data_IF_144333607738
#
_entry.id   IF_144333607738
#
_cell.length_a   1.000
_cell.length_b   1.000
_cell.length_c   1.000
_cell.angle_alpha   90.00
_cell.angle_beta   90.00
_cell.angle_gamma   90.00
#
_symmetry.space_group_name_H-M   'P 1'
#
loop_
_entity.id
_entity.type
_entity.pdbx_description
1 polymer ?
#
# COMPACT_ATOMS: atom_id res chain seq x y z
N UNK A 1 25.67 -8.66 11.89
CA UNK A 1 24.39 -8.51 12.27
C UNK A 1 24.33 -7.13 12.47
N UNK A 2 23.00 -6.07 11.90
CA UNK A 2 22.60 -5.01 12.47
C UNK A 2 22.31 -4.72 14.23
N UNK A 3 23.57 -4.22 14.94
CA UNK A 3 23.19 -4.57 16.59
C UNK A 3 21.99 -2.81 16.47
N UNK A 4 22.27 -1.79 15.55
CA UNK A 4 21.47 -0.73 16.03
C UNK A 4 20.62 -0.72 14.70
N UNK A 5 19.13 0.22 15.37
CA UNK A 5 18.30 0.12 14.37
C UNK A 5 18.19 1.73 13.51
N UNK A 6 18.07 2.05 12.37
CA UNK A 6 18.22 3.62 11.45
C UNK A 6 17.30 4.06 12.19
N UNK A 7 18.07 5.48 12.46
CA UNK A 7 17.05 6.39 12.98
C UNK A 7 15.90 6.84 11.96
N UNK A 8 14.78 6.72 12.28
CA UNK A 8 13.47 7.30 11.93
C UNK A 8 13.28 8.49 11.36
N UNK A 9 13.40 8.92 9.93
CA UNK A 9 13.43 10.64 9.37
C UNK A 9 12.25 11.36 9.69
N UNK A 10 12.05 12.25 10.16
CA UNK A 10 11.00 13.07 10.06
C UNK A 10 10.11 13.59 9.03
N UNK A 11 8.97 13.19 8.35
CA UNK A 11 8.59 13.39 7.20
C UNK A 11 7.66 14.97 8.02
N UNK A 12 7.43 15.99 6.43
CA UNK A 12 6.90 17.16 7.06
C UNK A 12 5.47 16.75 6.59
N UNK A 13 5.24 17.32 6.67
CA UNK A 13 3.51 17.67 6.12
C UNK A 13 3.01 17.48 4.98
N UNK A 14 2.20 17.14 4.04
CA UNK A 14 1.92 17.45 2.95
C UNK A 14 1.41 19.02 2.86
N UNK A 15 1.48 19.57 2.16
CA UNK A 15 1.38 21.15 1.66
C UNK A 15 -0.30 21.52 1.51
N UNK A 16 -0.74 20.59 0.88
CA UNK A 16 -2.20 20.79 0.31
C UNK A 16 -3.31 20.34 1.53
N UNK A 17 -2.76 19.16 1.83
CA UNK A 17 -3.56 18.47 2.79
C UNK A 17 -3.37 18.46 4.28
N UNK A 18 -1.91 18.75 4.73
CA UNK A 18 -1.26 18.86 5.90
C UNK A 18 -0.99 17.26 6.54
N UNK A 19 -0.98 16.08 5.80
CA UNK A 19 -0.95 15.08 6.43
C UNK A 19 0.39 14.44 5.86
N UNK A 20 0.84 13.89 7.15
CA UNK A 20 2.38 13.09 6.61
C UNK A 20 1.67 11.30 5.80
N UNK A 21 0.96 10.74 5.90
CA UNK A 21 0.05 9.72 5.44
C UNK A 21 0.59 10.12 3.42
N UNK A 22 -0.01 11.49 3.11
CA UNK A 22 0.14 11.32 1.58
C UNK A 22 1.62 11.83 1.24
N UNK A 23 2.41 12.43 2.28
CA UNK A 23 3.44 12.74 1.80
C UNK A 23 4.39 11.10 1.83
N UNK A 24 4.10 10.18 2.69
CA UNK A 24 4.54 9.13 2.67
C UNK A 24 4.07 8.41 1.13
N UNK A 25 2.81 8.62 0.36
CA UNK A 25 2.54 8.32 -0.74
C UNK A 25 3.35 8.56 -1.65
N UNK A 26 3.61 10.14 -1.57
CA UNK A 26 4.31 10.76 -2.77
C UNK A 26 5.90 10.10 -3.25
N UNK A 27 6.12 10.07 -1.82
CA UNK A 27 7.74 9.54 -2.12
C UNK A 27 7.67 8.15 -2.24
N UNK A 28 6.72 7.13 -2.17
CA UNK A 28 6.94 6.16 -2.79
C UNK A 28 6.39 6.10 -4.36
N UNK A 29 5.64 6.91 -4.68
CA UNK A 29 4.64 6.87 -5.85
C UNK A 29 6.14 7.59 -6.96
N UNK A 30 6.88 8.20 -6.55
CA UNK A 30 8.13 9.26 -6.90
C UNK A 30 9.16 8.35 -7.75
N UNK A 31 9.14 9.00 -9.13
CA UNK A 31 10.48 7.84 -9.84
C UNK A 31 11.01 8.82 -9.88
N UNK A 32 12.78 8.82 -10.28
CA UNK A 32 14.19 9.71 -10.68
C UNK A 32 13.77 11.01 -9.70
N UNK A 33 13.37 10.87 -8.54
CA UNK A 33 13.63 12.24 -7.81
C UNK A 33 12.61 13.01 -7.93
N UNK A 34 11.76 12.87 -8.89
CA UNK A 34 10.43 14.14 -9.36
C UNK A 34 9.60 14.24 -8.87
N UNK A 35 9.93 14.68 -7.70
CA UNK A 35 8.62 14.75 -6.25
C UNK A 35 7.50 15.65 -6.78
N UNK A 36 7.74 17.04 -7.73
CA UNK A 36 6.88 17.85 -7.78
C UNK A 36 5.60 17.15 -8.74
N UNK A 37 6.50 16.22 -9.53
CA UNK A 37 5.94 15.90 -10.55
C UNK A 37 4.35 14.51 -9.70
N UNK A 38 5.17 13.77 -9.10
CA UNK A 38 4.55 13.00 -8.08
C UNK A 38 3.56 13.66 -7.47
N UNK A 39 3.31 14.82 -6.71
CA UNK A 39 2.59 15.71 -6.32
C UNK A 39 1.24 16.20 -6.75
N UNK A 40 1.84 16.47 -7.97
CA UNK A 40 0.71 17.01 -9.19
C UNK A 40 -0.36 15.45 -9.30
N UNK A 41 0.30 14.31 -9.88
CA UNK A 41 -0.77 13.23 -10.01
C UNK A 41 -1.14 12.74 -9.11
N UNK A 42 -1.08 12.97 -7.84
CA UNK A 42 -1.52 12.24 -6.60
C UNK A 42 -2.67 13.14 -6.70
N UNK A 43 -2.53 14.77 -6.55
CA UNK A 43 -3.76 15.59 -6.67
C UNK A 43 -4.54 15.63 -7.72
N UNK A 44 -4.09 16.08 -8.79
CA UNK A 44 -4.54 15.25 -9.82
C UNK A 44 -5.82 13.93 -10.20
N UNK A 45 -5.27 13.18 -8.84
CA UNK A 45 -6.03 11.48 -9.00
C UNK A 45 -7.04 11.80 -8.29
N UNK A 46 -6.74 12.72 -7.10
CA UNK A 46 -7.89 13.01 -5.88
C UNK A 46 -8.74 14.08 -6.48
N UNK A 47 -8.75 14.74 -7.12
CA UNK A 47 -9.38 15.80 -7.79
C UNK A 47 -10.11 14.84 -9.00
N UNK A 48 -9.79 13.77 -9.70
CA UNK A 48 -10.12 13.19 -10.28
C UNK A 48 -11.86 11.91 -9.60
N UNK A 49 -11.17 11.48 -8.86
CA UNK A 49 -11.82 10.93 -7.83
C UNK A 49 -13.58 11.34 -7.32
N UNK A 50 -12.42 12.63 -6.71
CA UNK A 50 -13.68 13.79 -6.24
C UNK A 50 -15.11 14.02 -7.44
N UNK A 51 -14.62 14.18 -8.76
CA UNK A 51 -15.12 14.40 -9.89
C UNK A 51 -16.20 13.29 -10.00
N UNK A 52 -15.74 11.44 -9.71
CA UNK A 52 -16.00 10.37 -10.58
C UNK A 52 -17.42 10.30 -9.32
N UNK A 53 -17.13 10.23 -8.13
CA UNK A 53 -17.82 9.61 -6.67
C UNK A 53 -18.46 11.12 -5.79
N UNK A 54 -18.58 11.83 -6.25
CA UNK A 54 -18.75 12.77 -5.58
C UNK A 54 -18.65 13.36 -4.17
N UNK A 55 -17.88 12.40 -3.71
CA UNK A 55 -17.14 12.31 -2.34
C UNK A 55 -15.60 12.68 -2.00
N UNK A 56 -15.21 13.16 -1.49
CA UNK A 56 -14.07 13.87 -0.82
C UNK A 56 -13.01 12.82 -1.15
N UNK A 57 -12.15 13.49 -2.52
CA UNK A 57 -10.96 11.93 -3.13
C UNK A 57 -10.19 12.05 -2.14
N UNK A 58 -9.19 12.90 -0.90
CA UNK A 58 -9.08 11.69 0.40
C UNK A 58 -9.18 11.07 0.99
N UNK A 59 -10.60 11.26 1.38
CA UNK A 59 -11.37 10.25 2.32
C UNK A 59 -11.46 9.18 1.12
N UNK A 60 -11.26 8.93 0.04
CA UNK A 60 -12.44 7.54 -0.74
C UNK A 60 -10.66 7.34 -0.68
N UNK A 61 -9.61 7.74 -0.94
CA UNK A 61 -8.21 7.05 -1.14
C UNK A 61 -7.53 6.65 0.05
N UNK A 62 -8.14 7.05 1.54
CA UNK A 62 -7.90 6.89 3.05
C UNK A 62 -8.70 5.43 3.00
N UNK A 63 -9.74 5.60 2.45
CA UNK A 63 -10.89 4.30 2.49
C UNK A 63 -10.17 3.27 1.96
N UNK A 64 -9.76 3.58 0.41
CA UNK A 64 -9.16 2.62 -0.17
C UNK A 64 -7.36 1.74 0.40
N UNK A 65 -6.82 2.81 0.65
CA UNK A 65 -5.78 2.71 1.67
C UNK A 65 -6.17 1.07 2.62
N UNK A 66 -6.91 1.41 3.58
CA UNK A 66 -7.49 0.58 4.61
C UNK A 66 -7.86 -0.54 3.89
N UNK A 67 -8.65 -0.67 2.84
CA UNK A 67 -8.65 -2.13 2.20
C UNK A 67 -7.64 -2.64 1.42
N UNK A 68 -6.79 -2.10 1.34
CA UNK A 68 -5.70 -2.85 1.18
C UNK A 68 -4.70 -3.12 1.78
N UNK A 69 -4.96 -2.52 2.84
CA UNK A 69 -3.62 -2.83 3.95
C UNK A 69 -3.84 -4.15 4.55
N UNK A 70 -2.76 -5.23 4.08
CA UNK A 70 -2.87 -6.56 5.21
C UNK A 70 -2.56 -6.48 6.52
N UNK A 71 -3.19 -7.66 7.60
CA UNK A 71 -3.07 -7.62 9.35
C UNK A 71 -2.15 -8.87 8.65
N UNK A 72 -2.07 -9.54 7.85
CA UNK A 72 -1.10 -11.16 8.12
C UNK A 72 -0.14 -11.11 6.71
N UNK A 73 1.17 -11.20 6.99
CA UNK A 73 2.25 -12.18 5.66
C UNK A 73 2.65 -12.92 6.36
N UNK A 74 3.16 -13.96 5.14
CA UNK A 74 4.00 -15.10 4.62
C UNK A 74 5.75 -14.67 4.82
N UNK A 75 6.19 -15.15 5.77
CA UNK A 75 7.76 -15.11 5.74
C UNK A 75 7.85 -16.28 5.76
N UNK A 76 8.96 -16.66 4.59
CA UNK A 76 10.06 -17.21 4.52
C UNK A 76 10.88 -17.86 6.01
N UNK A 77 11.22 -19.65 6.38
CA UNK A 77 11.68 -19.79 7.52
C UNK A 77 12.54 -20.90 7.17
N UNK A 78 13.60 -21.38 7.57
CA UNK A 78 14.33 -22.26 7.17
C UNK A 78 14.56 -23.12 8.67
N UNK A 79 14.14 -24.29 8.63
CA UNK A 79 14.19 -25.32 10.17
C UNK A 79 14.56 -26.58 9.69
N UNK A 80 15.66 -26.86 10.44
CA UNK A 80 16.13 -28.23 10.10
C UNK A 80 16.54 -28.81 8.84
N UNK A 81 16.40 -27.56 8.12
CA UNK A 81 16.54 -28.07 6.38
C UNK A 81 15.88 -27.76 5.44
N UNK A 82 14.27 -27.66 5.89
CA UNK A 82 13.24 -27.40 5.21
C UNK A 82 12.98 -25.68 5.17
N UNK A 83 12.40 -25.54 3.89
CA UNK A 83 12.18 -24.06 4.16
C UNK A 83 10.35 -24.27 4.45
N UNK A 84 10.45 -23.27 5.18
CA UNK A 84 8.90 -23.42 5.69
C UNK A 84 7.95 -21.94 5.48
N UNK A 85 7.04 -21.38 5.12
CA UNK A 85 6.16 -20.34 4.86
C UNK A 85 5.19 -19.81 6.11
N UNK A 86 6.21 -19.32 7.11
CA UNK A 86 5.16 -19.03 8.53
C UNK A 86 4.49 -17.67 8.22
N UNK A 87 2.92 -17.49 9.04
CA UNK A 87 2.04 -16.50 8.68
C UNK A 87 2.82 -15.65 10.24
N UNK A 88 3.08 -14.57 9.77
CA UNK A 88 3.16 -13.17 10.78
C UNK A 88 2.15 -12.21 10.78
N UNK A 89 1.96 -11.71 11.72
CA UNK A 89 1.48 -10.28 11.73
C UNK A 89 1.98 -8.76 11.33
N UNK A 90 1.51 -8.80 10.82
CA UNK A 90 2.51 -7.14 10.04
C UNK A 90 2.00 -5.98 10.67
N UNK A 91 3.36 -5.47 11.48
CA UNK A 91 3.51 -4.27 11.90
C UNK A 91 2.63 -3.05 11.53
N UNK A 92 2.24 -2.15 12.47
CA UNK A 92 1.34 -0.77 11.42
C UNK A 92 2.54 -0.10 10.23
N UNK A 93 3.68 0.33 11.16
CA UNK A 93 4.35 1.03 9.77
C UNK A 93 3.94 -0.01 8.54
N UNK A 94 4.45 -1.14 8.55
CA UNK A 94 5.06 -1.93 7.44
C UNK A 94 3.27 -2.17 6.65
N UNK A 95 2.01 -2.24 7.40
CA UNK A 95 0.81 -1.92 6.78
C UNK A 95 -0.06 -1.30 5.60
N UNK A 96 1.18 0.24 5.99
CA UNK A 96 0.66 1.14 5.36
C UNK A 96 2.02 1.32 4.17
N UNK A 97 3.10 0.77 4.53
CA UNK A 97 4.04 0.70 3.59
C UNK A 97 3.83 -0.58 2.36
N UNK A 98 2.81 -1.47 2.74
CA UNK A 98 2.06 -2.26 1.62
C UNK A 98 1.50 -1.86 0.72
N UNK A 99 0.43 -1.33 1.83
CA UNK A 99 -0.89 -0.78 1.28
C UNK A 99 -0.27 -0.18 -0.10
N UNK A 100 0.63 1.16 0.16
CA UNK A 100 0.94 1.90 0.00
C UNK A 100 1.20 0.74 -1.60
N UNK A 101 2.59 0.73 -1.93
CA UNK A 101 3.13 -0.16 -2.40
C UNK A 101 2.20 -0.99 -3.73
N UNK A 102 1.31 -1.68 -3.08
CA UNK A 102 0.26 -2.48 -3.87
C UNK A 102 -0.58 -1.34 -4.75
N UNK A 103 -0.89 -0.40 -3.66
CA UNK A 103 -1.71 0.42 -4.49
C UNK A 103 -1.14 1.42 -6.01
N UNK A 104 -0.15 1.32 -5.62
CA UNK A 104 1.32 2.04 -6.61
C UNK A 104 1.52 1.24 -7.68
N UNK A 105 1.71 -0.26 -7.54
CA UNK A 105 1.91 -1.24 -8.78
C UNK A 105 1.24 -1.43 -9.02
N UNK A 106 -0.17 -2.05 -8.94
CA UNK A 106 -1.74 -2.37 -9.75
C UNK A 106 -2.16 -0.83 -10.44
N UNK A 107 -1.95 -0.01 -9.74
CA UNK A 107 -2.40 1.08 -10.73
C UNK A 107 -1.40 1.49 -12.01
N UNK A 108 -0.15 1.08 -11.98
CA UNK A 108 0.90 1.12 -12.95
C UNK A 108 0.47 0.20 -13.69
N UNK A 109 0.09 -0.64 -13.57
CA UNK A 109 -0.41 -2.41 -14.48
C UNK A 109 -1.77 -1.92 -14.92
N UNK A 110 -2.77 -1.00 -14.56
CA UNK A 110 -4.25 -0.48 -15.40
C UNK A 110 -3.61 0.10 -16.56
N UNK A 111 -4.88 -0.54 -17.57
CA UNK A 111 -4.71 -0.16 -19.21
C UNK A 111 -5.03 1.24 -18.99
N UNK A 112 -5.51 2.35 -18.76
CA UNK A 112 -5.22 3.86 -18.87
C UNK A 112 -4.21 4.65 -19.04
N UNK A 113 -4.26 5.53 -19.97
CA UNK A 113 -3.51 6.47 -20.77
C UNK A 113 -2.66 7.08 -19.62
N UNK A 114 -2.78 7.70 -18.48
CA UNK A 114 -1.99 8.41 -17.99
C UNK A 114 -1.91 7.94 -16.30
N UNK A 115 -1.11 7.92 -15.82
CA UNK A 115 -0.93 7.63 -14.35
C UNK A 115 -1.70 8.36 -13.27
N UNK A 116 -2.70 9.80 -13.40
CA UNK A 116 -3.15 10.12 -12.82
C UNK A 116 -5.14 9.03 -12.46
N UNK A 117 -5.04 8.73 -14.29
CA UNK A 117 -6.39 8.11 -14.58
C UNK A 117 -6.18 6.68 -13.97
N UNK A 118 -4.94 6.15 -13.81
CA UNK A 118 -4.32 5.27 -13.34
C UNK A 118 -4.78 4.63 -12.00
N UNK A 119 -4.48 5.52 -11.34
CA UNK A 119 -4.15 5.73 -9.82
C UNK A 119 -5.71 6.06 -9.41
N UNK A 120 -6.27 7.23 -9.83
CA UNK A 120 -8.12 7.41 -9.68
C UNK A 120 -8.52 6.27 -9.99
N UNK A 121 -8.66 5.39 -10.73
CA UNK A 121 -9.16 4.22 -11.08
C UNK A 121 -9.15 3.26 -10.25
N UNK A 122 -7.96 2.85 -9.90
CA UNK A 122 -7.11 1.72 -8.75
C UNK A 122 -7.60 2.70 -7.30
N UNK A 123 -7.88 3.91 -6.88
CA UNK A 123 -8.45 4.63 -5.43
C UNK A 123 -10.20 4.07 -5.25
N UNK A 124 -10.49 4.23 -6.88
CA UNK A 124 -11.89 4.08 -6.96
C UNK A 124 -12.66 2.64 -6.53
N UNK A 125 -12.01 1.23 -7.62
CA UNK A 125 -11.92 0.40 -7.06
C UNK A 125 -11.50 -0.39 -5.84
N UNK A 126 -10.40 0.29 -5.06
CA UNK A 126 -9.85 -0.45 -4.16
C UNK A 126 -11.16 0.30 -2.70
N UNK A 127 -11.55 1.12 -2.88
CA UNK A 127 -12.60 1.71 -2.06
C UNK A 127 -14.11 1.15 -2.12
N UNK A 128 -14.22 0.76 -3.14
CA UNK A 128 -15.67 -0.36 -2.91
C UNK A 128 -15.32 -1.89 -2.71
N UNK A 129 -13.83 -2.03 -2.28
CA UNK A 129 -13.49 -3.43 -1.89
C UNK A 129 -12.65 -4.01 -2.79
N UNK A 130 -12.99 -3.36 -4.29
CA UNK A 130 -12.77 -4.30 -5.38
C UNK A 130 -11.14 -3.86 -6.03
N UNK A 131 -10.59 -4.03 -7.28
CA UNK A 131 -9.61 -4.52 -7.63
C UNK A 131 -8.39 -4.72 -7.39
N UNK A 132 -7.39 -5.17 -8.33
CA UNK A 132 -6.36 -5.90 -8.00
C UNK A 132 -5.50 -5.64 -6.87
N UNK A 133 -5.22 -4.38 -6.34
CA UNK A 133 -4.53 -4.43 -5.46
C UNK A 133 -4.98 -4.57 -3.66
N UNK A 134 -6.98 -4.82 -3.76
CA UNK A 134 -7.29 -5.37 -2.87
C UNK A 134 -7.04 -7.31 -2.88
N UNK A 135 -7.69 -7.68 -4.34
CA UNK A 135 -7.21 -9.01 -4.55
C UNK A 135 -6.11 -9.63 -3.98
N UNK A 136 -4.81 -8.57 -4.37
CA UNK A 136 -3.52 -8.87 -3.40
C UNK A 136 -3.45 -9.32 -2.01
N UNK A 137 -4.06 -8.26 -0.80
CA UNK A 137 -4.64 -8.46 -0.34
C UNK A 137 -5.04 -9.84 0.21
N UNK A 138 -5.93 -10.00 -0.30
CA UNK A 138 -7.03 -11.27 -0.05
C UNK A 138 -6.32 -12.67 -0.49
N UNK A 139 -5.13 -12.72 -1.41
CA UNK A 139 -4.43 -14.07 -1.97
C UNK A 139 -3.51 -13.78 -0.74
N UNK A 140 -3.05 -12.78 0.21
CA UNK A 140 -2.04 -12.92 0.92
C UNK A 140 -2.30 -13.21 2.32
N UNK A 141 -3.27 -13.15 2.36
CA UNK A 141 -4.45 -13.87 3.60
C UNK A 141 -4.49 -14.75 3.61
N UNK A 142 -5.04 -15.60 2.55
CA UNK A 142 -5.29 -16.74 2.06
C UNK A 142 -4.28 -17.75 1.92
N UNK A 143 -2.86 -16.89 1.77
CA UNK A 143 -1.70 -17.81 2.06
C UNK A 143 -1.19 -17.83 3.13
N UNK A 144 -1.52 -16.83 3.92
CA UNK A 144 -1.31 -17.01 5.72
C UNK A 144 -2.11 -17.98 5.81
N UNK A 145 -3.56 -18.34 5.86
CA UNK A 145 -4.52 -19.28 6.32
C UNK A 145 -4.38 -20.41 6.05
N UNK A 146 -3.62 -20.39 4.72
CA UNK A 146 -3.03 -22.26 4.44
C UNK A 146 -1.64 -22.53 5.01
N UNK A 147 -1.33 -21.71 5.35
CA UNK A 147 0.19 -22.15 6.00
C UNK A 147 0.00 -22.03 7.92
N UNK A 148 -1.39 -21.96 8.65
CA UNK A 148 -1.73 -21.72 9.70
C UNK A 148 -0.96 -22.70 10.35
N UNK A 149 -0.98 -24.05 10.04
CA UNK A 149 -0.40 -24.83 10.58
C UNK A 149 1.09 -24.57 11.07
N UNK A 150 1.76 -23.90 10.22
CA UNK A 150 3.29 -23.32 10.57
C UNK A 150 3.62 -22.32 11.52
N UNK A 151 2.20 -21.96 12.51
CA UNK A 151 2.21 -20.33 13.13
C UNK A 151 3.46 -21.01 14.30
N UNK A 152 3.14 -22.07 14.89
CA UNK A 152 4.16 -22.06 16.27
C UNK A 152 5.93 -22.06 15.53
N UNK A 153 6.50 -21.76 14.37
CA UNK A 153 7.17 -21.76 14.01
C UNK A 153 7.92 -19.95 13.76
N UNK A 154 6.95 -19.33 14.43
CA UNK A 154 7.16 -17.90 14.83
C UNK A 154 7.90 -17.94 15.91
N UNK A 155 9.05 -16.76 15.72
CA UNK A 155 9.72 -15.96 17.05
C UNK A 155 9.48 -14.74 16.83
#
# INVERSE_FOLDING_TARGET
MRKAKPKKRILLPDPKYKETLVTRFVNYLMVDGKKSVAYRIFYDACDLVEKRTKESGLETWKKALNNIMPGVEVKSRRVGGATFQVPTEVRPDRKISLGIKWMISYARKRGEKTMMDKLAGEIIAAAKGEGAAVKKKDDTHRMAEANKAFSHFRF
#
